data_IF_351497747973
#
_entry.id   IF_351497747973
#
_cell.length_a   1.000
_cell.length_b   1.000
_cell.length_c   1.000
_cell.angle_alpha   90.00
_cell.angle_beta   90.00
_cell.angle_gamma   90.00
#
_symmetry.space_group_name_H-M   'P 1'
#
loop_
_entity.id
_entity.type
_entity.pdbx_description
1 polymer ?
#
# COMPACT_ATOMS: atom_id res chain seq x y z
N UNK A 1 -35.14 3.88 10.98
CA UNK A 1 -34.14 4.37 11.12
C UNK A 1 -33.18 3.63 11.50
N UNK A 2 -32.53 2.09 10.84
CA UNK A 2 -31.64 1.24 11.19
C UNK A 2 -30.54 1.09 10.90
N UNK A 3 -29.72 2.22 11.29
CA UNK A 3 -28.20 2.22 11.29
C UNK A 3 -27.37 1.43 12.47
N UNK A 4 -27.48 -0.22 12.60
CA UNK A 4 -26.59 -0.95 12.98
C UNK A 4 -26.34 -1.89 11.41
N UNK A 5 -25.37 -1.67 10.81
CA UNK A 5 -24.80 -2.52 10.04
C UNK A 5 -23.96 -3.96 11.23
N UNK A 6 -25.16 -4.69 11.03
CA UNK A 6 -24.22 -6.15 11.56
C UNK A 6 -23.01 -6.25 10.76
N UNK A 7 -21.68 -6.44 11.78
CA UNK A 7 -20.47 -6.89 11.42
C UNK A 7 -20.24 -8.23 10.11
N UNK A 8 -21.33 -8.72 9.98
CA UNK A 8 -21.74 -9.66 8.88
C UNK A 8 -22.59 -9.38 7.42
N UNK A 9 -22.55 -8.30 7.27
CA UNK A 9 -22.82 -8.12 6.01
C UNK A 9 -22.05 -7.61 5.02
N UNK A 10 -22.12 -8.33 3.83
CA UNK A 10 -21.43 -8.42 2.85
C UNK A 10 -21.75 -7.39 1.51
N UNK A 11 -21.39 -6.14 1.57
CA UNK A 11 -22.04 -5.41 0.48
C UNK A 11 -21.36 -6.28 -0.74
N UNK A 12 -22.34 -6.40 -1.39
CA UNK A 12 -22.38 -7.19 -3.06
C UNK A 12 -22.20 -6.19 -4.41
N UNK A 13 -21.77 -6.56 -5.12
CA UNK A 13 -21.24 -5.76 -6.25
C UNK A 13 -22.57 -4.96 -6.73
N UNK A 14 -23.95 -5.40 -6.88
CA UNK A 14 -25.22 -4.44 -7.21
C UNK A 14 -25.39 -2.98 -6.51
N UNK A 15 -25.01 -3.41 -5.34
CA UNK A 15 -25.15 -1.89 -4.64
C UNK A 15 -23.95 -1.30 -4.57
N UNK A 16 -23.37 -1.84 -5.25
CA UNK A 16 -21.59 -0.74 -5.44
C UNK A 16 -21.90 -0.20 -6.64
N UNK A 17 -22.06 -1.13 -7.65
CA UNK A 17 -22.78 -0.49 -9.39
C UNK A 17 -23.98 0.98 -9.25
N UNK A 18 -24.46 0.76 -7.80
CA UNK A 18 -25.47 1.96 -8.07
C UNK A 18 -24.99 3.08 -7.14
N UNK A 19 -24.37 3.00 -6.52
CA UNK A 19 -23.56 4.36 -5.41
C UNK A 19 -22.17 4.91 -5.89
N UNK A 20 -21.25 4.38 -6.50
CA UNK A 20 -20.01 4.42 -6.73
C UNK A 20 -19.56 4.14 -7.87
N UNK A 21 -19.88 4.46 -9.15
CA UNK A 21 -19.27 3.79 -10.58
C UNK A 21 -17.71 4.14 -10.82
N UNK A 22 -16.88 4.88 -9.84
CA UNK A 22 -15.50 5.13 -9.49
C UNK A 22 -14.76 3.57 -9.27
N UNK A 23 -15.46 2.55 -8.30
CA UNK A 23 -14.87 2.24 -8.11
C UNK A 23 -14.39 1.18 -9.15
N UNK A 24 -15.17 0.54 -9.96
CA UNK A 24 -15.16 -0.13 -10.91
C UNK A 24 -13.83 0.14 -12.37
N UNK A 25 -13.40 1.36 -11.64
CA UNK A 25 -12.55 1.98 -12.67
C UNK A 25 -10.79 0.83 -12.59
N UNK A 26 -10.77 0.25 -11.36
CA UNK A 26 -9.69 -0.49 -11.19
C UNK A 26 -10.09 -2.07 -11.58
N UNK A 27 -11.45 -1.96 -11.43
CA UNK A 27 -11.92 -3.39 -12.15
C UNK A 27 -11.71 -3.91 -14.09
N UNK A 28 -11.13 -2.67 -14.98
CA UNK A 28 -11.22 -2.69 -16.25
C UNK A 28 -10.01 -3.39 -16.27
N UNK A 29 -9.89 -4.55 -16.80
CA UNK A 29 -9.16 -6.00 -17.68
C UNK A 29 -8.99 -5.43 -18.78
N UNK A 30 -7.88 -4.97 -18.82
CA UNK A 30 -7.27 -4.38 -20.75
C UNK A 30 -6.08 -6.06 -21.17
N UNK A 31 -6.52 -6.78 -22.41
CA UNK A 31 -6.14 -7.77 -22.85
C UNK A 31 -5.02 -7.18 -23.77
N UNK A 32 -3.72 -7.49 -23.05
CA UNK A 32 -2.44 -7.29 -23.98
C UNK A 32 -2.33 -8.50 -24.57
N UNK A 33 -2.64 -8.75 -25.69
CA UNK A 33 -2.04 -10.21 -26.47
C UNK A 33 -2.96 -11.35 -25.39
N UNK A 34 -2.11 -12.80 -25.09
CA UNK A 34 -2.25 -13.40 -24.30
C UNK A 34 -2.90 -12.83 -22.42
N UNK A 35 -2.16 -11.90 -22.29
CA UNK A 35 -2.30 -11.59 -20.59
C UNK A 35 -3.51 -10.55 -20.48
N UNK A 36 -4.10 -11.18 -19.39
CA UNK A 36 -5.25 -10.14 -18.67
C UNK A 36 -5.12 -9.42 -17.71
N UNK A 37 -4.38 -7.92 -18.26
CA UNK A 37 -4.02 -6.88 -17.20
C UNK A 37 -4.89 -6.09 -16.85
N UNK A 38 -5.54 -6.15 -15.50
CA UNK A 38 -5.94 -5.67 -15.09
C UNK A 38 -5.28 -4.19 -14.70
N UNK A 39 -6.46 -2.81 -14.84
CA UNK A 39 -5.82 -1.64 -14.41
C UNK A 39 -4.94 -1.24 -12.94
N UNK A 40 -5.63 -2.35 -12.06
CA UNK A 40 -5.12 -1.87 -10.92
C UNK A 40 -3.39 -2.63 -10.73
N UNK A 41 -2.78 -3.63 -11.40
CA UNK A 41 -1.89 -3.95 -11.69
C UNK A 41 -0.51 -3.15 -12.12
N UNK A 42 -1.38 -2.20 -13.10
CA UNK A 42 -0.51 -1.05 -14.04
C UNK A 42 -0.37 0.17 -12.80
N UNK A 43 -1.34 0.61 -12.12
CA UNK A 43 -1.59 1.48 -10.56
C UNK A 43 -0.20 0.61 -9.64
N UNK A 44 -0.28 -0.45 -9.88
CA UNK A 44 0.32 -0.91 -8.24
C UNK A 44 2.10 -0.62 -8.90
N UNK A 45 2.38 -1.08 -10.53
CA UNK A 45 3.84 -1.34 -11.28
C UNK A 45 4.36 0.54 -11.16
N UNK A 46 3.43 1.59 -11.18
CA UNK A 46 3.55 2.80 -11.51
C UNK A 46 3.79 3.50 -10.11
N UNK A 47 2.98 2.87 -8.81
CA UNK A 47 3.19 3.23 -7.86
C UNK A 47 4.42 2.96 -7.26
N UNK A 48 5.01 1.94 -7.28
CA UNK A 48 6.29 0.84 -7.21
C UNK A 48 7.53 1.78 -8.07
N UNK A 49 7.19 2.25 -9.08
CA UNK A 49 8.52 3.15 -9.87
C UNK A 49 8.70 4.00 -9.28
N UNK A 50 7.42 5.14 -9.06
CA UNK A 50 7.14 6.54 -8.31
C UNK A 50 7.80 6.32 -6.68
N UNK A 51 7.26 5.74 -6.15
CA UNK A 51 8.17 5.59 -4.72
C UNK A 51 9.68 5.06 -4.26
N UNK A 52 10.12 4.39 -5.36
CA UNK A 52 11.51 3.74 -5.82
C UNK A 52 12.42 5.13 -6.34
N UNK A 53 11.97 5.32 -7.49
CA UNK A 53 12.47 7.50 -7.59
C UNK A 53 12.34 8.20 -6.75
N UNK A 54 11.30 8.27 -5.86
CA UNK A 54 11.47 8.76 -4.85
C UNK A 54 12.09 8.93 -3.41
N UNK A 55 12.11 7.80 -3.16
CA UNK A 55 13.53 6.69 -2.34
C UNK A 55 14.87 6.91 -2.46
N UNK A 56 15.00 6.82 -3.85
CA UNK A 56 16.58 6.60 -3.96
C UNK A 56 17.22 8.12 -4.86
N UNK A 57 16.27 8.55 -5.14
CA UNK A 57 16.89 10.24 -5.89
C UNK A 57 16.26 11.50 -5.82
N UNK A 58 15.68 11.51 -4.42
CA UNK A 58 15.19 12.70 -4.09
C UNK A 58 15.85 13.10 -2.55
N UNK A 59 16.14 13.87 -2.00
CA UNK A 59 16.44 14.52 -0.59
C UNK A 59 15.75 14.14 0.42
N UNK A 60 14.23 14.20 0.30
CA UNK A 60 13.62 13.16 1.33
C UNK A 60 13.87 12.16 1.20
N UNK A 61 13.98 11.19 0.46
CA UNK A 61 14.07 10.26 0.45
C UNK A 61 15.64 9.77 1.49
N UNK A 62 16.20 10.40 1.21
CA UNK A 62 17.61 10.42 2.50
C UNK A 62 17.49 10.59 3.55
N UNK A 63 16.61 11.69 3.58
CA UNK A 63 15.96 12.15 5.01
C UNK A 63 15.55 10.94 5.96
N UNK A 64 14.60 10.22 4.77
CA UNK A 64 13.69 8.83 5.58
C UNK A 64 14.55 8.25 6.32
N UNK A 65 15.32 7.64 5.17
CA UNK A 65 16.87 6.72 5.26
C UNK A 65 17.54 7.38 6.74
N UNK A 66 18.31 8.17 6.76
CA UNK A 66 18.66 8.93 7.89
C UNK A 66 17.77 8.51 9.35
N UNK A 67 16.93 9.89 9.47
CA UNK A 67 15.94 9.09 10.83
C UNK A 67 15.51 7.74 10.98
N UNK A 68 15.68 6.59 10.24
CA UNK A 68 15.06 5.14 10.24
C UNK A 68 15.90 4.51 11.22
N UNK A 69 17.61 5.54 10.45
CA UNK A 69 18.88 4.62 11.14
C UNK A 69 19.17 4.99 12.34
N UNK A 70 19.30 6.22 12.56
CA UNK A 70 19.31 7.17 13.91
C UNK A 70 18.49 8.26 13.81
N UNK A 71 17.46 8.52 14.52
CA UNK A 71 16.34 9.52 14.92
C UNK A 71 17.37 10.88 15.80
N UNK A 72 17.84 10.45 16.76
CA UNK A 72 18.79 11.53 17.40
C UNK A 72 20.41 11.91 16.77
N UNK A 73 20.45 11.12 15.83
CA UNK A 73 21.55 11.99 14.95
C UNK A 73 21.28 12.23 13.55
N UNK A 74 19.89 12.01 13.20
CA UNK A 74 19.52 13.04 12.29
C UNK A 74 18.84 14.15 12.48
N UNK A 75 18.45 14.21 13.92
CA UNK A 75 18.17 15.25 14.37
C UNK A 75 19.11 16.49 15.01
N UNK A 76 20.47 15.69 15.05
CA UNK A 76 21.90 16.70 15.74
C UNK A 76 22.18 17.56 14.19
N UNK A 77 21.93 16.61 13.42
CA UNK A 77 22.07 17.07 11.52
C UNK A 77 21.23 18.03 11.04
N UNK A 78 20.26 18.57 12.11
CA UNK A 78 19.43 19.49 11.31
C UNK A 78 18.07 18.97 10.75
N UNK A 79 17.87 17.62 10.52
CA UNK A 79 16.45 17.29 10.03
C UNK A 79 15.60 17.48 11.07
N UNK A 80 14.43 17.63 10.43
CA UNK A 80 13.14 17.96 11.05
C UNK A 80 12.93 16.10 11.56
N UNK A 81 13.26 15.62 12.16
CA UNK A 81 11.98 14.18 12.16
C UNK A 81 10.83 14.04 12.42
N UNK A 82 10.58 15.00 13.45
CA UNK A 82 9.23 14.78 13.20
C UNK A 82 7.97 15.06 11.96
N UNK A 83 8.82 15.88 11.13
CA UNK A 83 7.57 16.39 9.72
C UNK A 83 8.07 15.16 8.78
N UNK A 84 9.48 14.77 8.65
CA UNK A 84 9.47 13.32 8.34
C UNK A 84 8.99 12.23 8.85
N UNK A 85 8.35 12.03 9.97
CA UNK A 85 7.88 10.49 10.32
C UNK A 85 6.36 11.01 9.94
N UNK A 86 5.75 12.31 10.08
CA UNK A 86 4.47 12.71 9.62
C UNK A 86 3.78 12.29 8.40
N UNK A 87 5.10 12.77 7.31
CA UNK A 87 4.90 12.58 6.11
C UNK A 87 5.15 11.06 5.67
N UNK A 88 5.81 10.34 6.25
CA UNK A 88 5.95 8.69 6.12
C UNK A 88 5.02 8.32 6.78
N UNK A 89 4.11 8.52 7.83
CA UNK A 89 2.69 7.98 8.41
C UNK A 89 1.92 8.15 7.31
N UNK A 90 1.73 9.67 6.69
CA UNK A 90 0.41 10.23 5.74
C UNK A 90 0.49 9.50 4.65
N UNK A 91 1.92 9.39 3.65
CA UNK A 91 2.22 8.71 2.48
C UNK A 91 1.86 6.72 2.86
N UNK A 92 2.09 6.50 4.15
CA UNK A 92 1.64 5.16 4.27
C UNK A 92 0.16 4.98 4.29
N UNK A 93 -0.49 5.74 5.04
CA UNK A 93 -2.17 5.89 4.96
C UNK A 93 -2.90 5.73 3.84
N UNK A 94 -2.04 7.25 2.63
CA UNK A 94 -2.27 6.51 1.39
C UNK A 94 -2.31 5.52 0.44
N UNK A 95 -1.32 4.88 0.44
CA UNK A 95 -1.06 3.57 -0.32
C UNK A 95 -1.80 2.94 0.22
N UNK A 96 -2.22 2.21 2.06
CA UNK A 96 -3.27 1.80 2.56
C UNK A 96 -4.68 2.12 2.21
N UNK A 97 -4.92 3.01 1.78
CA UNK A 97 -6.35 3.82 1.08
C UNK A 97 -6.68 3.18 -0.35
N UNK A 98 -5.53 3.51 -0.94
CA UNK A 98 -5.06 3.07 -2.73
C UNK A 98 -5.41 1.72 -2.92
N UNK A 99 -4.74 0.72 -1.84
CA UNK A 99 -4.48 -0.56 -2.19
C UNK A 99 -5.68 -1.17 -1.41
N UNK A 100 -6.84 -0.77 -0.45
CA UNK A 100 -8.30 -0.80 -0.29
C UNK A 100 -9.34 -0.15 -1.32
N UNK A 101 -9.13 0.38 -2.22
CA UNK A 101 -9.64 0.75 -3.56
C UNK A 101 -9.32 -0.27 -4.09
N UNK A 102 -8.38 -0.58 -4.62
CA UNK A 102 -8.43 -1.57 -5.65
C UNK A 102 -8.46 -2.13 -5.23
N UNK A 103 -8.63 -3.32 -4.08
CA UNK A 103 -9.14 -4.44 -3.53
C UNK A 103 -10.51 -4.96 -3.57
N UNK A 104 -11.47 -3.87 -3.54
CA UNK A 104 -12.44 -3.77 -3.55
C UNK A 104 -13.16 -3.50 -4.85
N UNK A 105 -12.66 -3.07 -5.83
CA UNK A 105 -12.50 -2.72 -7.43
C UNK A 105 -12.80 -3.87 -7.80
N UNK A 106 -11.55 -5.41 -7.42
CA UNK A 106 -11.22 -6.75 -7.68
C UNK A 106 -12.21 -7.85 -7.16
N UNK A 107 -12.42 -7.33 -6.19
CA UNK A 107 -13.43 -8.21 -5.18
C UNK A 107 -14.66 -8.45 -5.42
N UNK A 108 -15.38 -7.36 -5.66
CA UNK A 108 -16.89 -7.06 -5.54
C UNK A 108 -17.39 -7.35 -3.98
N UNK A 109 -16.76 -7.34 -3.39
CA UNK A 109 -17.41 -7.76 -1.76
C UNK A 109 -16.40 -7.46 -0.87
N UNK A 110 -17.21 -6.70 -0.09
CA UNK A 110 -15.97 -6.34 1.82
C UNK A 110 -16.60 -7.26 2.08
N UNK A 111 -16.06 -8.43 2.95
CA UNK A 111 -16.24 -8.90 4.63
C UNK A 111 -15.45 -8.65 5.66
N UNK A 112 -15.97 -7.90 6.10
CA UNK A 112 -14.74 -7.38 7.80
C UNK A 112 -14.33 -8.67 8.56
N UNK A 113 -15.03 -9.93 8.45
CA UNK A 113 -14.21 -10.87 9.06
C UNK A 113 -13.31 -11.89 8.32
N UNK A 114 -13.24 -11.67 6.98
CA UNK A 114 -12.06 -12.08 6.33
C UNK A 114 -10.39 -11.46 6.49
N UNK A 115 -10.90 -10.09 6.23
CA UNK A 115 -9.57 -9.52 6.02
C UNK A 115 -8.61 -8.96 6.78
N UNK A 116 -8.84 -9.17 8.49
CA UNK A 116 -8.09 -8.48 9.36
C UNK A 116 -6.48 -9.49 9.94
N UNK A 117 -6.64 -10.92 9.95
CA UNK A 117 -5.71 -11.77 10.21
C UNK A 117 -4.80 -11.84 9.33
N UNK A 118 -4.99 -12.18 7.94
CA UNK A 118 -3.74 -12.65 7.19
C UNK A 118 -3.16 -11.62 6.81
N UNK A 119 -3.60 -11.25 6.44
CA UNK A 119 -3.01 -9.57 5.62
C UNK A 119 -1.50 -8.69 5.90
N UNK A 120 -2.06 -8.74 7.49
CA UNK A 120 -1.17 -7.89 8.09
C UNK A 120 0.33 -9.11 8.22
N UNK A 121 -0.04 -10.08 8.78
CA UNK A 121 0.91 -11.39 8.74
C UNK A 121 1.57 -11.94 7.10
N UNK A 122 1.34 -11.23 6.44
CA UNK A 122 1.78 -11.46 4.23
C UNK A 122 2.13 -10.72 4.74
N UNK A 123 1.95 -9.05 5.40
CA UNK A 123 2.13 -8.13 4.66
C UNK A 123 4.27 -7.55 5.22
N UNK A 124 3.94 -8.34 6.66
CA UNK A 124 5.17 -8.62 7.25
C UNK A 124 6.29 -9.55 6.76
N UNK A 125 5.44 -10.54 6.64
CA UNK A 125 6.85 -11.56 6.18
C UNK A 125 7.23 -11.10 4.63
N UNK A 126 6.30 -10.47 3.23
CA UNK A 126 6.97 -10.02 2.54
C UNK A 126 7.62 -8.88 2.63
N UNK A 127 7.94 -8.07 3.65
CA UNK A 127 8.59 -6.78 3.96
C UNK A 127 10.07 -7.69 4.41
N UNK A 128 9.93 -8.63 5.34
CA UNK A 128 11.33 -9.00 5.55
C UNK A 128 11.89 -10.56 4.58
N UNK A 129 11.18 -10.61 4.20
CA UNK A 129 11.60 -11.46 2.75
C UNK A 129 12.16 -10.71 1.89
N UNK A 130 11.80 -9.69 1.79
CA UNK A 130 12.20 -8.56 1.01
C UNK A 130 13.22 -8.08 1.36
N UNK A 131 13.61 -8.14 2.47
CA UNK A 131 15.47 -7.94 2.99
C UNK A 131 15.31 -6.53 3.38
N UNK A 132 14.00 -5.55 3.75
CA UNK A 132 13.93 -4.86 4.90
C UNK A 132 14.05 -4.86 6.45
N UNK A 133 15.05 -3.62 6.79
CA UNK A 133 15.21 -3.90 8.50
C UNK A 133 14.60 -3.45 9.33
N UNK A 134 13.64 -4.77 10.44
CA UNK A 134 12.74 -4.07 11.11
C UNK A 134 12.90 -3.37 12.16
N UNK A 135 14.51 -2.97 12.66
CA UNK A 135 14.89 -1.75 13.18
C UNK A 135 15.02 -0.35 12.65
N UNK A 136 15.17 -0.58 11.43
CA UNK A 136 15.02 0.71 10.16
C UNK A 136 15.81 0.61 9.55
N UNK A 137 16.10 2.39 9.07
CA UNK A 137 17.55 3.26 7.82
C UNK A 137 17.74 1.96 7.15
N UNK A 138 17.14 0.60 6.79
CA UNK A 138 17.94 -0.36 5.53
C UNK A 138 16.82 -1.31 4.85
N UNK A 139 16.41 -0.90 3.60
CA UNK A 139 15.36 -1.59 2.42
C UNK A 139 15.89 -1.07 1.50
N UNK A 140 14.55 -1.62 0.67
CA UNK A 140 14.96 -1.31 -0.89
C UNK A 140 13.19 -1.86 -1.02
N UNK A 141 12.70 -0.91 -2.14
CA UNK A 141 11.32 -0.59 -2.93
C UNK A 141 11.43 -2.36 -3.71
N UNK A 142 12.39 -2.38 -4.42
CA UNK A 142 12.25 -3.64 -5.27
C UNK A 142 12.47 -4.88 -4.02
N UNK A 143 13.03 -5.00 -3.14
CA UNK A 143 13.21 -5.89 -2.02
C UNK A 143 11.70 -6.59 -1.59
N UNK A 144 10.97 -5.12 -1.15
CA UNK A 144 9.46 -5.54 -0.99
C UNK A 144 8.91 -5.99 -2.26
N UNK A 145 8.97 -5.71 -3.01
CA UNK A 145 7.94 -5.85 -4.31
C UNK A 145 8.51 -7.36 -4.82
N UNK A 146 9.90 -8.23 -4.84
CA UNK A 146 10.35 -9.59 -4.73
C UNK A 146 9.50 -10.39 -3.73
N UNK A 147 9.29 -9.69 -2.61
CA UNK A 147 8.91 -10.27 -1.20
C UNK A 147 7.10 -10.45 -0.69
N UNK A 148 6.69 -9.36 -1.98
CA UNK A 148 5.60 -9.61 -2.06
C UNK A 148 5.10 -11.02 -3.35
N UNK A 149 5.65 -11.11 -4.17
CA UNK A 149 5.57 -12.02 -5.25
C UNK A 149 6.12 -13.63 -4.52
N UNK A 150 6.51 -13.84 -3.70
CA UNK A 150 7.01 -15.00 -3.12
C UNK A 150 6.34 -15.27 -2.07
N UNK A 151 5.13 -14.48 -1.62
CA UNK A 151 4.18 -14.57 0.07
C UNK A 151 2.94 -14.66 -0.96
#
# INVERSE_FOLDING_TARGET
TNFIYSANETIRDADVDAQAPLLHLFALSFRVGSAVLTAGVIAMVLLVMLLWYVLNHTAWGRHVYAVGDDPEAAKLSGIQTKTVLMAVYTLAGLIAAFAAWVSIGRNGSISPSAAVTDYNLQAITATVIGGISLFGGRGSILGTLFGAMIV
#
